data_IF_534837450297
#
_entry.id   IF_534837450297
#
_cell.length_a   1.000
_cell.length_b   1.000
_cell.length_c   1.000
_cell.angle_alpha   90.00
_cell.angle_beta   90.00
_cell.angle_gamma   90.00
#
_symmetry.space_group_name_H-M   'P 1'
#
loop_
_entity.id
_entity.type
_entity.pdbx_description
1 polymer ?
#
# COMPACT_ATOMS: atom_id res chain seq x y z
N UNK A 1 -1.08 5.27 -8.40
CA UNK A 1 -1.04 4.06 -9.39
C UNK A 1 -0.02 4.36 -10.48
N UNK A 2 0.98 3.94 -10.98
CA UNK A 2 1.43 3.78 -12.16
C UNK A 2 0.56 4.66 -13.45
N UNK A 3 0.83 5.64 -13.99
CA UNK A 3 -0.05 5.99 -15.08
C UNK A 3 -0.18 4.95 -16.36
N UNK A 4 -1.26 4.58 -16.70
CA UNK A 4 -1.55 3.51 -18.06
C UNK A 4 -1.57 4.61 -19.53
N UNK A 5 -1.98 5.97 -18.94
CA UNK A 5 -2.49 7.33 -20.14
C UNK A 5 -1.39 8.03 -20.17
N UNK A 6 -0.83 8.32 -20.98
CA UNK A 6 0.21 10.09 -21.35
C UNK A 6 -0.16 10.88 -21.99
N UNK A 7 0.12 12.00 -21.63
CA UNK A 7 0.00 13.39 -22.76
C UNK A 7 -0.02 13.29 -24.10
N UNK A 8 -0.76 13.43 -25.15
CA UNK A 8 -0.74 13.26 -26.76
C UNK A 8 -1.40 11.35 -26.91
N UNK A 9 -1.13 10.77 -26.27
CA UNK A 9 -2.37 9.38 -26.12
C UNK A 9 -3.63 9.71 -26.95
N UNK A 10 -3.42 9.46 -28.15
CA UNK A 10 -4.89 8.92 -28.88
C UNK A 10 -6.08 7.74 -28.08
N UNK A 11 -7.02 7.97 -27.51
CA UNK A 11 -7.82 6.71 -26.95
C UNK A 11 -8.69 6.06 -27.89
N UNK A 12 -9.56 5.28 -27.97
CA UNK A 12 -10.24 4.29 -28.37
C UNK A 12 -10.92 3.80 -27.08
N UNK A 13 -12.67 4.44 -27.54
CA UNK A 13 -13.54 3.52 -26.61
C UNK A 13 -14.89 3.15 -27.08
N UNK A 14 -15.29 2.16 -26.09
CA UNK A 14 -16.90 1.11 -26.78
C UNK A 14 -17.59 2.23 -25.45
N UNK A 15 -19.14 2.17 -26.36
CA UNK A 15 -20.19 2.47 -25.32
C UNK A 15 -20.83 0.84 -24.62
N UNK A 16 -20.49 1.13 -23.07
CA UNK A 16 -21.08 -0.07 -22.13
C UNK A 16 -22.11 0.49 -20.75
N UNK A 17 -22.54 -0.41 -20.78
CA UNK A 17 -23.57 0.06 -20.04
C UNK A 17 -22.99 0.39 -18.24
N UNK A 18 -23.53 1.28 -17.99
CA UNK A 18 -23.01 1.68 -16.16
C UNK A 18 -22.57 0.66 -15.07
N UNK A 19 -23.84 -0.03 -15.32
CA UNK A 19 -24.38 -1.44 -14.28
C UNK A 19 -23.27 -2.45 -14.73
N UNK A 20 -22.22 -2.25 -15.56
CA UNK A 20 -20.76 -3.60 -16.19
C UNK A 20 -20.06 -3.41 -16.27
N UNK A 21 -20.00 -1.75 -15.40
CA UNK A 21 -18.00 -0.97 -15.44
C UNK A 21 -17.57 -1.73 -13.78
N UNK A 22 -16.67 -2.13 -14.37
CA UNK A 22 -15.95 -2.75 -13.07
C UNK A 22 -15.22 -1.81 -12.00
N UNK A 23 -14.63 -2.28 -11.26
CA UNK A 23 -13.37 -1.32 -10.56
C UNK A 23 -11.93 -1.99 -11.36
N UNK A 24 -11.46 -0.85 -11.44
CA UNK A 24 -10.18 -0.63 -12.16
C UNK A 24 -10.48 -0.45 -13.83
N UNK A 25 -11.51 -0.74 -14.46
CA UNK A 25 -11.95 0.02 -15.65
C UNK A 25 -11.49 1.24 -15.64
N UNK A 26 -10.48 1.92 -16.97
CA UNK A 26 -10.72 3.28 -17.79
C UNK A 26 -11.89 3.85 -18.08
N UNK A 27 -12.85 4.29 -17.94
CA UNK A 27 -13.48 5.64 -18.60
C UNK A 27 -13.37 6.80 -18.76
N UNK A 28 -13.95 6.93 -20.16
CA UNK A 28 -14.26 8.40 -20.68
C UNK A 28 -15.49 9.31 -20.04
N UNK A 29 -15.37 9.80 -18.98
CA UNK A 29 -16.86 10.54 -18.93
C UNK A 29 -16.66 12.30 -18.70
N UNK A 30 -17.69 12.58 -18.72
CA UNK A 30 -18.30 14.14 -18.94
C UNK A 30 -18.99 14.82 -17.63
N UNK A 31 -18.03 15.51 -16.84
CA UNK A 31 -18.56 16.09 -15.30
C UNK A 31 -18.06 17.77 -15.33
N UNK A 32 -18.65 18.68 -15.04
CA UNK A 32 -18.13 19.93 -15.22
C UNK A 32 -18.15 20.37 -16.37
N UNK A 33 -18.17 20.39 -17.61
CA UNK A 33 -17.78 20.90 -18.89
C UNK A 33 -16.18 20.25 -18.87
N UNK A 34 -16.31 19.23 -18.25
CA UNK A 34 -14.35 18.87 -18.36
C UNK A 34 -14.98 17.25 -19.13
N UNK A 35 -14.57 16.85 -20.02
CA UNK A 35 -14.41 15.40 -20.74
C UNK A 35 -12.80 14.92 -20.17
N UNK A 36 -12.45 13.87 -19.29
CA UNK A 36 -11.36 13.16 -18.80
C UNK A 36 -11.49 11.38 -18.88
N UNK A 37 -10.39 11.27 -19.05
CA UNK A 37 -10.39 9.47 -19.07
C UNK A 37 -9.55 9.21 -17.79
N UNK A 38 -10.33 8.56 -16.80
CA UNK A 38 -9.91 7.79 -15.40
C UNK A 38 -10.10 6.65 -14.82
N UNK A 39 -9.47 6.06 -14.35
CA UNK A 39 -9.97 5.06 -13.63
C UNK A 39 -11.01 4.58 -12.71
N UNK A 40 -12.07 3.61 -13.07
CA UNK A 40 -12.80 3.67 -11.66
C UNK A 40 -12.47 2.84 -10.32
N UNK A 41 -11.74 3.76 -9.60
CA UNK A 41 -11.64 3.41 -8.24
C UNK A 41 -12.55 3.08 -7.17
N UNK A 42 -13.78 2.44 -7.12
CA UNK A 42 -14.89 2.71 -5.95
C UNK A 42 -15.96 2.50 -6.65
N UNK A 43 -16.86 1.82 -6.76
CA UNK A 43 -18.64 1.75 -7.32
C UNK A 43 -19.69 1.38 -6.41
N UNK A 44 -20.78 1.93 -6.48
CA UNK A 44 -22.18 1.66 -5.52
C UNK A 44 -22.92 1.20 -7.05
N UNK A 45 -24.37 1.08 -6.33
CA UNK A 45 -25.04 0.76 -7.17
C UNK A 45 -25.56 1.88 -8.28
N UNK A 46 -25.45 2.98 -7.20
CA UNK A 46 -25.85 4.22 -7.99
C UNK A 46 -24.64 5.70 -8.31
N UNK A 47 -23.78 5.46 -8.10
CA UNK A 47 -22.52 5.98 -8.76
C UNK A 47 -20.99 5.14 -8.65
N UNK A 48 -20.28 5.85 -9.75
CA UNK A 48 -18.54 5.66 -9.52
C UNK A 48 -17.60 7.01 -8.91
N UNK A 49 -16.66 6.31 -8.09
CA UNK A 49 -15.53 6.83 -8.24
C UNK A 49 -14.80 7.02 -8.87
N UNK A 50 -14.28 8.21 -9.50
CA UNK A 50 -12.58 7.62 -10.59
C UNK A 50 -11.57 8.16 -9.81
N UNK A 51 -10.57 8.31 -10.57
CA UNK A 51 -9.34 9.30 -10.35
C UNK A 51 -8.34 8.74 -11.26
N UNK A 52 -7.71 9.75 -11.72
CA UNK A 52 -6.41 9.63 -12.82
C UNK A 52 -5.45 9.06 -11.73
N UNK A 53 -4.74 7.66 -12.62
CA UNK A 53 -3.54 6.79 -12.01
C UNK A 53 -2.64 7.81 -10.85
N UNK A 54 -2.10 8.78 -11.52
CA UNK A 54 -1.75 9.96 -10.99
C UNK A 54 -1.80 11.07 -10.37
N UNK A 55 -3.44 11.21 -10.39
CA UNK A 55 -4.14 11.99 -9.70
C UNK A 55 -4.23 12.15 -8.36
N UNK A 56 -3.94 13.29 -7.39
CA UNK A 56 -3.67 13.32 -6.04
C UNK A 56 -5.62 13.14 -5.66
N UNK A 57 -6.40 13.84 -5.80
CA UNK A 57 -7.73 13.72 -5.93
C UNK A 57 -8.60 13.09 -6.73
N UNK A 58 -9.88 12.58 -6.44
CA UNK A 58 -10.41 11.65 -7.49
C UNK A 58 -11.79 12.57 -7.87
N UNK A 59 -12.55 12.50 -8.96
CA UNK A 59 -13.05 13.57 -9.54
C UNK A 59 -14.55 13.30 -8.36
N UNK A 60 -14.83 13.01 -6.99
CA UNK A 60 -15.70 12.53 -6.95
C UNK A 60 -16.59 11.55 -7.46
N UNK A 61 -18.30 11.76 -6.96
CA UNK A 61 -19.27 10.87 -7.52
C UNK A 61 -19.50 11.15 -9.16
N UNK A 62 -19.60 10.21 -10.01
CA UNK A 62 -19.91 9.81 -11.55
C UNK A 62 -20.95 8.99 -11.80
N UNK A 63 -22.15 9.97 -12.34
CA UNK A 63 -23.11 9.29 -12.53
C UNK A 63 -22.99 8.74 -13.50
N UNK A 64 -24.21 7.23 -14.01
CA UNK A 64 -24.13 6.77 -15.18
C UNK A 64 -24.22 7.59 -16.21
N UNK A 65 -25.34 8.83 -15.95
CA UNK A 65 -25.38 9.67 -17.87
C UNK A 65 -23.88 10.75 -18.16
N UNK A 66 -23.26 10.78 -16.62
CA UNK A 66 -22.27 11.17 -17.37
C UNK A 66 -20.71 10.31 -17.47
N UNK A 67 -21.42 8.82 -17.82
CA UNK A 67 -19.95 7.76 -18.45
C UNK A 67 -20.43 7.67 -20.01
N UNK A 68 -19.35 8.03 -20.82
CA UNK A 68 -19.50 7.83 -22.09
C UNK A 68 -18.88 6.83 -22.51
N UNK A 69 -17.92 5.82 -21.91
CA UNK A 69 -17.80 4.94 -22.39
C UNK A 69 -16.22 4.16 -21.55
N UNK A 70 -16.01 3.23 -22.16
CA UNK A 70 -15.11 2.42 -21.31
C UNK A 70 -13.69 2.94 -22.65
N UNK A 71 -12.98 2.94 -22.20
CA UNK A 71 -11.44 3.12 -22.44
C UNK A 71 -10.64 1.65 -23.51
N UNK A 72 -10.35 1.37 -24.23
CA UNK A 72 -10.21 -0.08 -24.89
C UNK A 72 -8.78 -0.09 -24.89
N UNK A 73 -8.44 1.04 -25.73
CA UNK A 73 -7.17 1.02 -26.78
C UNK A 73 -6.51 2.55 -26.45
N UNK A 74 -5.10 2.35 -26.81
CA UNK A 74 -4.81 3.68 -27.05
C UNK A 74 -3.88 3.48 -27.78
N UNK A 75 -3.75 4.84 -28.95
CA UNK A 75 -2.50 4.90 -30.25
C UNK A 75 -0.89 5.84 -29.27
N UNK A 76 -0.02 5.56 -28.91
CA UNK A 76 1.26 6.27 -28.30
C UNK A 76 2.12 6.70 -29.69
N UNK A 77 2.14 7.32 -30.01
CA UNK A 77 3.10 7.65 -31.67
C UNK A 77 2.43 6.61 -32.29
N UNK A 78 3.57 5.51 -32.96
CA UNK A 78 3.20 4.72 -34.42
C UNK A 78 3.05 3.33 -33.72
N UNK A 79 2.80 3.70 -31.71
CA UNK A 79 2.19 2.43 -30.97
C UNK A 79 0.88 2.62 -31.16
N UNK A 80 0.60 1.10 -31.04
CA UNK A 80 -1.07 0.85 -31.08
C UNK A 80 -1.12 -0.14 -29.96
N UNK A 81 -1.77 0.11 -28.94
CA UNK A 81 -2.01 -0.88 -27.21
C UNK A 81 -3.05 -0.55 -27.39
N UNK A 82 -3.23 -1.98 -27.00
CA UNK A 82 -4.64 -2.57 -26.29
C UNK A 82 -4.47 -3.02 -25.12
N UNK A 83 -5.39 -2.26 -24.48
CA UNK A 83 -5.24 -2.27 -22.60
C UNK A 83 -5.08 -3.59 -22.20
N UNK A 84 -6.31 -4.77 -22.55
CA UNK A 84 -6.12 -6.07 -21.32
C UNK A 84 -4.98 -6.70 -22.12
N UNK A 85 -4.26 -6.80 -23.38
CA UNK A 85 -3.18 -7.41 -23.66
C UNK A 85 -1.54 -6.75 -22.83
N UNK A 86 -1.91 -5.07 -22.88
CA UNK A 86 -0.83 -4.60 -22.12
C UNK A 86 -0.82 -4.85 -20.94
N UNK A 87 -2.02 -5.11 -20.11
CA UNK A 87 -1.91 -5.38 -18.60
C UNK A 87 -1.50 -6.58 -18.42
N UNK A 88 -1.43 -7.95 -19.28
CA UNK A 88 -1.32 -9.37 -19.25
C UNK A 88 0.25 -9.55 -19.45
N UNK A 89 0.46 -8.83 -20.51
CA UNK A 89 2.10 -9.19 -20.75
C UNK A 89 2.83 -7.99 -19.72
N UNK A 90 2.14 -6.96 -18.69
CA UNK A 90 2.88 -6.30 -17.72
C UNK A 90 3.12 -7.47 -17.05
N UNK A 91 1.97 -8.27 -16.51
CA UNK A 91 1.68 -8.92 -14.96
C UNK A 91 2.17 -10.01 -15.92
N UNK A 92 2.64 -10.70 -16.55
CA UNK A 92 3.07 -11.59 -17.18
C UNK A 92 4.77 -11.94 -16.71
N UNK A 93 5.18 -10.70 -17.27
CA UNK A 93 6.78 -10.26 -17.10
C UNK A 93 7.13 -9.66 -15.74
N UNK A 94 6.41 -8.99 -15.33
CA UNK A 94 6.27 -9.15 -13.80
C UNK A 94 6.11 -10.13 -12.68
N UNK A 95 5.42 -11.29 -13.08
CA UNK A 95 5.23 -12.30 -12.16
C UNK A 95 6.09 -13.74 -12.69
N UNK A 96 6.95 -13.46 -13.77
CA UNK A 96 7.79 -14.22 -14.31
C UNK A 96 9.26 -14.02 -13.35
N UNK A 97 9.56 -12.55 -13.53
CA UNK A 97 10.29 -12.42 -12.53
C UNK A 97 10.49 -12.36 -10.89
N UNK A 98 9.09 -12.18 -10.39
CA UNK A 98 9.11 -13.06 -8.94
C UNK A 98 9.08 -14.56 -8.69
N UNK A 99 8.64 -15.48 -9.81
CA UNK A 99 8.79 -16.81 -9.82
C UNK A 99 10.36 -16.98 -9.80
N UNK A 100 11.29 -16.12 -10.69
CA UNK A 100 12.65 -16.10 -10.84
C UNK A 100 12.76 -16.22 -9.53
N UNK A 101 12.99 -15.00 -8.65
CA UNK A 101 13.34 -14.72 -7.27
C UNK A 101 12.94 -15.91 -6.32
N UNK A 102 11.51 -16.13 -6.49
CA UNK A 102 10.56 -17.10 -5.55
C UNK A 102 11.80 -18.67 -5.67
N UNK A 103 12.15 -18.99 -6.65
CA UNK A 103 12.72 -19.87 -7.10
C UNK A 103 14.71 -20.07 -6.57
N UNK A 104 15.06 -18.85 -6.77
CA UNK A 104 16.37 -18.35 -6.00
C UNK A 104 16.13 -18.15 -4.30
N UNK A 105 15.31 -17.84 -3.81
CA UNK A 105 15.20 -17.38 -2.44
C UNK A 105 15.01 -18.98 -1.70
N UNK A 106 14.07 -20.25 -2.17
CA UNK A 106 13.89 -21.71 -1.93
C UNK A 106 15.12 -22.55 -2.05
N UNK A 107 15.39 -22.06 -3.26
CA UNK A 107 17.37 -22.92 -3.01
C UNK A 107 18.21 -22.56 -2.77
N UNK A 108 18.32 -20.72 -2.05
CA UNK A 108 18.81 -20.71 -0.96
C UNK A 108 18.71 -20.80 0.29
N UNK A 109 17.47 -21.93 0.52
CA UNK A 109 16.48 -22.15 1.69
C UNK A 109 16.78 -20.61 2.72
N UNK A 110 16.23 -19.65 2.10
CA UNK A 110 15.85 -18.32 2.58
C UNK A 110 14.39 -18.48 3.16
N UNK A 111 14.60 -18.06 4.34
CA UNK A 111 13.54 -18.09 5.40
C UNK A 111 12.56 -16.68 4.71
N UNK A 112 11.46 -16.84 4.24
CA UNK A 112 10.96 -15.90 3.41
C UNK A 112 9.57 -15.77 3.45
N UNK A 113 8.66 -14.82 3.06
CA UNK A 113 7.20 -14.96 2.55
C UNK A 113 6.73 -13.31 1.67
N UNK A 114 6.38 -13.72 0.94
CA UNK A 114 5.63 -12.78 0.18
C UNK A 114 4.92 -11.38 1.07
N UNK A 115 4.42 -10.51 1.25
CA UNK A 115 3.95 -10.03 1.60
C UNK A 115 2.73 -8.86 1.24
N UNK A 116 3.05 -8.51 0.31
CA UNK A 116 2.23 -7.92 -0.94
C UNK A 116 2.71 -7.93 -2.14
N UNK A 117 1.92 -7.77 -3.20
CA UNK A 117 1.97 -7.89 -4.38
C UNK A 117 1.54 -8.77 -5.76
N UNK A 118 2.16 -9.04 -6.41
CA UNK A 118 1.14 -10.07 -7.51
C UNK A 118 0.39 -11.17 -7.41
N UNK A 119 1.68 -12.26 -6.48
CA UNK A 119 1.07 -13.31 -6.29
C UNK A 119 0.25 -13.30 -5.27
N UNK A 120 -0.03 -12.63 -4.07
CA UNK A 120 -1.34 -12.56 -3.67
C UNK A 120 -2.44 -12.04 -4.45
N UNK A 121 -2.28 -11.00 -5.06
CA UNK A 121 -3.47 -10.06 -5.74
C UNK A 121 -3.66 -11.78 -6.92
N UNK A 122 -3.00 -12.30 -7.12
CA UNK A 122 -3.37 -13.37 -8.49
C UNK A 122 -4.02 -14.93 -7.49
N UNK A 123 -3.75 -15.15 -6.19
CA UNK A 123 -4.42 -15.65 -5.75
C UNK A 123 -5.98 -15.16 -5.10
N UNK A 124 -6.01 -14.76 -5.18
CA UNK A 124 -7.27 -13.90 -3.99
C UNK A 124 -8.07 -13.38 -5.28
N UNK A 125 -7.74 -12.68 -6.37
CA UNK A 125 -8.45 -11.75 -7.43
C UNK A 125 -8.69 -12.86 -8.24
N UNK A 126 -8.15 -14.23 -8.34
CA UNK A 126 -8.26 -14.99 -9.54
C UNK A 126 -7.82 -14.99 -10.85
N UNK A 127 -7.61 -13.46 -11.44
CA UNK A 127 -7.49 -12.39 -12.57
C UNK A 127 -6.48 -11.78 -12.43
N UNK A 128 -6.13 -11.42 -13.78
CA UNK A 128 -4.66 -10.69 -14.22
C UNK A 128 -5.54 -9.16 -13.50
N UNK A 129 -4.25 -8.23 -12.98
CA UNK A 129 -4.81 -6.84 -12.69
C UNK A 129 -4.94 -6.49 -13.80
N UNK A 130 -6.26 -5.25 -14.05
CA UNK A 130 -6.63 -4.41 -14.78
C UNK A 130 -5.66 -3.22 -14.55
N UNK A 131 -4.11 -3.21 -13.83
CA UNK A 131 -3.46 -1.88 -13.68
C UNK A 131 -2.05 -2.31 -13.11
N UNK A 132 -1.00 -1.37 -13.71
CA UNK A 132 0.41 -1.82 -13.55
C UNK A 132 0.99 -2.14 -12.32
N UNK A 133 1.63 -3.02 -11.94
CA UNK A 133 2.00 -3.41 -10.46
C UNK A 133 3.59 -3.29 -10.63
N UNK A 134 3.88 -2.59 -9.53
CA UNK A 134 5.78 -2.25 -9.63
C UNK A 134 6.41 -2.88 -8.22
N UNK A 135 5.90 -2.74 -6.99
CA UNK A 135 6.69 -3.37 -6.44
C UNK A 135 6.35 -4.71 -5.54
N UNK A 136 7.11 -5.64 -5.17
CA UNK A 136 6.44 -6.99 -4.28
C UNK A 136 7.23 -6.66 -3.13
N UNK A 137 6.34 -6.77 -2.14
CA UNK A 137 7.04 -6.92 -0.96
C UNK A 137 7.31 -8.12 0.22
N UNK A 138 8.64 -8.70 0.26
CA UNK A 138 8.91 -9.89 0.76
C UNK A 138 9.84 -9.18 2.19
N UNK A 139 9.10 -10.47 3.24
CA UNK A 139 9.97 -10.14 4.70
C UNK A 139 10.60 -11.29 4.33
N UNK A 140 12.04 -11.06 5.01
CA UNK A 140 13.32 -12.07 5.14
C UNK A 140 13.41 -12.34 6.88
N UNK A 141 14.06 -13.49 7.09
CA UNK A 141 14.92 -12.89 8.27
C UNK A 141 15.96 -12.11 8.13
N UNK A 142 16.16 -11.55 8.78
CA UNK A 142 17.40 -10.49 9.21
C UNK A 142 18.56 -10.85 8.99
N UNK A 143 18.91 -11.96 9.62
CA UNK A 143 20.11 -12.78 9.53
C UNK A 143 20.57 -12.75 8.50
N UNK A 144 19.59 -13.46 7.52
CA UNK A 144 19.98 -14.07 6.32
C UNK A 144 20.14 -12.78 4.96
N UNK A 145 19.96 -11.65 5.62
CA UNK A 145 19.86 -10.39 4.47
C UNK A 145 21.17 -9.93 3.81
N UNK A 146 22.17 -11.39 3.95
CA UNK A 146 23.13 -10.74 3.13
C UNK A 146 23.60 -11.61 1.66
N UNK A 147 22.61 -13.01 2.31
CA UNK A 147 22.39 -14.13 1.23
C UNK A 147 21.41 -13.32 0.18
N UNK A 148 20.56 -12.70 1.16
CA UNK A 148 19.31 -12.19 -0.06
C UNK A 148 19.72 -11.52 -0.83
N UNK A 149 20.73 -10.44 -0.24
CA UNK A 149 21.81 -9.31 -1.52
C UNK A 149 22.08 -10.01 -3.04
N UNK A 150 22.92 -11.12 -2.10
CA UNK A 150 23.78 -11.81 -3.11
C UNK A 150 22.63 -12.76 -4.35
N UNK A 151 22.00 -12.99 -3.55
CA UNK A 151 20.68 -13.88 -4.62
C UNK A 151 20.52 -12.53 -5.67
N UNK A 152 19.66 -11.56 -4.99
CA UNK A 152 19.46 -10.63 -6.08
C UNK A 152 20.18 -9.62 -6.70
N UNK A 153 21.67 -9.39 -6.00
CA UNK A 153 22.61 -8.81 -7.00
C UNK A 153 22.94 -9.88 -8.26
N UNK A 154 23.41 -11.09 -8.22
CA UNK A 154 23.38 -12.13 -9.15
C UNK A 154 22.39 -12.37 -10.21
N UNK A 155 20.88 -11.96 -10.03
CA UNK A 155 19.91 -11.82 -10.90
C UNK A 155 19.68 -10.55 -11.46
N UNK A 156 21.17 -9.70 -11.31
CA UNK A 156 20.73 -8.28 -12.14
C UNK A 156 20.06 -7.48 -11.33
N UNK A 157 19.58 -7.08 -10.34
CA UNK A 157 19.02 -6.01 -9.71
C UNK A 157 20.07 -5.40 -9.16
N UNK A 158 19.54 -3.72 -9.33
CA UNK A 158 20.71 -2.79 -8.22
C UNK A 158 19.89 -2.56 -6.84
N UNK A 159 20.51 -2.46 -5.93
CA UNK A 159 20.34 -2.07 -4.73
C UNK A 159 20.10 -0.49 -4.79
N UNK A 160 19.16 -0.06 -4.02
CA UNK A 160 18.78 1.71 -4.05
C UNK A 160 18.43 1.68 -2.26
N UNK A 161 19.03 2.96 -2.36
CA UNK A 161 19.19 3.56 -1.09
C UNK A 161 17.83 4.50 -0.64
N UNK A 162 17.11 4.31 0.16
CA UNK A 162 15.79 5.49 0.58
C UNK A 162 16.35 6.13 1.24
N UNK A 163 17.15 6.58 1.60
CA UNK A 163 17.42 7.91 2.65
C UNK A 163 17.16 9.06 1.85
N UNK A 164 16.97 10.33 2.73
CA UNK A 164 16.86 11.39 1.94
C UNK A 164 18.22 12.09 1.47
N UNK A 165 18.74 12.32 2.61
CA UNK A 165 20.01 12.68 2.87
C UNK A 165 20.89 11.67 3.58
N UNK A 166 22.26 12.31 3.20
CA UNK A 166 23.70 11.20 4.36
C UNK A 166 23.22 11.62 5.68
N UNK A 167 23.17 12.74 6.16
CA UNK A 167 23.22 12.96 7.29
C UNK A 167 21.70 12.14 7.98
N UNK A 168 20.54 11.56 6.87
CA UNK A 168 19.77 11.06 7.39
C UNK A 168 20.14 10.06 7.90
N UNK A 169 20.52 9.05 6.90
CA UNK A 169 21.13 7.94 7.06
C UNK A 169 22.37 7.61 7.90
N UNK A 170 22.70 8.33 8.44
CA UNK A 170 23.78 8.46 10.02
C UNK A 170 22.54 8.45 10.89
N UNK A 171 21.63 9.71 11.48
CA UNK A 171 20.76 9.73 12.09
C UNK A 171 19.25 8.29 12.30
N UNK A 172 19.32 7.22 11.34
CA UNK A 172 18.43 6.39 11.11
C UNK A 172 19.45 5.08 11.85
N UNK A 173 18.64 5.07 13.07
CA UNK A 173 19.57 3.92 14.09
C UNK A 173 19.27 2.49 13.56
N UNK A 174 18.02 2.27 12.87
CA UNK A 174 17.64 1.09 12.46
C UNK A 174 17.12 1.15 11.04
N UNK A 175 17.44 -0.11 10.56
CA UNK A 175 17.32 -0.38 9.16
C UNK A 175 16.02 -1.10 9.17
N UNK A 176 15.46 -0.71 8.19
CA UNK A 176 13.97 -1.60 8.08
C UNK A 176 13.76 -2.52 7.06
N UNK A 177 14.24 -2.00 5.85
CA UNK A 177 13.82 -2.12 4.55
C UNK A 177 15.04 -1.47 3.41
N UNK A 178 15.40 -2.49 2.16
CA UNK A 178 16.12 -2.37 1.25
C UNK A 178 15.06 -2.35 0.27
N UNK A 179 15.12 -1.43 -1.00
CA UNK A 179 15.01 -1.16 -2.62
C UNK A 179 15.61 -1.92 -3.23
N UNK A 180 15.25 -3.06 -4.63
CA UNK A 180 15.43 -3.67 -5.30
C UNK A 180 15.08 -3.20 -6.41
N UNK A 181 15.48 -2.91 -7.49
CA UNK A 181 15.16 -3.17 -9.16
C UNK A 181 15.81 -3.43 -10.00
N UNK A 182 15.28 -3.93 -11.16
CA UNK A 182 15.72 -4.63 -12.34
C UNK A 182 14.74 -3.91 -13.67
N UNK A 183 15.16 -3.65 -14.50
CA UNK A 183 14.51 -3.34 -15.95
C UNK A 183 14.81 -4.64 -16.78
N UNK A 184 13.35 -5.35 -16.89
CA UNK A 184 13.77 -6.28 -17.24
C UNK A 184 11.98 -6.31 -19.05
N UNK A 185 12.72 -6.27 -20.41
CA UNK A 185 11.88 -5.80 -21.21
C UNK A 185 10.86 -4.10 -21.10
N UNK A 186 12.02 -3.87 -21.03
CA UNK A 186 11.27 -1.98 -20.50
C UNK A 186 10.69 -1.95 -19.30
N UNK A 187 10.03 -3.23 -18.67
CA UNK A 187 9.23 -2.68 -17.42
C UNK A 187 10.31 -2.73 -16.07
N UNK A 188 9.44 -1.77 -15.10
CA UNK A 188 10.92 -1.88 -13.76
C UNK A 188 10.33 -2.90 -13.07
N UNK A 189 11.01 -3.68 -12.68
CA UNK A 189 10.28 -4.53 -11.38
C UNK A 189 10.83 -3.99 -10.14
N UNK A 190 10.49 -3.76 -8.79
CA UNK A 190 10.68 -3.49 -7.89
C UNK A 190 10.76 -4.30 -6.69
N UNK A 191 11.59 -4.83 -6.00
CA UNK A 191 11.01 -5.76 -4.46
C UNK A 191 11.23 -4.91 -3.48
N UNK A 192 10.78 -4.85 -2.31
CA UNK A 192 10.84 -4.02 -1.39
C UNK A 192 11.44 -5.12 -0.34
N UNK A 193 12.35 -5.84 0.29
CA UNK A 193 12.78 -6.57 1.14
C UNK A 193 12.77 -5.83 2.74
N UNK A 194 12.37 -6.38 3.54
CA UNK A 194 11.68 -5.77 4.63
C UNK A 194 12.04 -6.84 5.71
N UNK A 195 12.96 -6.03 6.53
CA UNK A 195 13.19 -6.44 7.88
C UNK A 195 12.45 -6.84 8.91
N UNK A 196 11.15 -6.08 8.66
CA UNK A 196 10.45 -6.43 10.08
C UNK A 196 8.73 -6.06 9.77
N UNK A 197 8.27 -6.14 9.92
CA UNK A 197 6.51 -6.11 10.45
C UNK A 197 6.64 -4.65 10.03
N UNK A 198 6.99 -3.74 9.16
CA UNK A 198 6.96 -2.09 9.17
C UNK A 198 5.71 -1.45 9.07
N UNK A 199 5.15 -1.18 9.63
CA UNK A 199 4.03 -0.42 9.62
C UNK A 199 4.36 1.26 10.59
N UNK A 200 5.03 2.03 10.76
CA UNK A 200 5.94 3.05 10.99
C UNK A 200 5.74 3.79 9.92
N UNK A 201 7.08 4.84 10.61
CA UNK A 201 7.73 5.56 9.61
C UNK A 201 9.09 5.37 9.19
N UNK A 202 9.27 4.67 8.17
CA UNK A 202 10.77 3.85 8.06
C UNK A 202 12.20 4.39 7.87
N UNK A 203 11.44 6.26 7.83
CA UNK A 203 12.39 7.18 7.30
C UNK A 203 13.11 7.33 8.78
N UNK A 204 12.42 7.06 9.82
CA UNK A 204 12.86 8.01 11.07
C UNK A 204 13.49 6.61 11.88
N UNK A 205 13.89 5.54 11.12
CA UNK A 205 14.21 4.27 11.85
C UNK A 205 13.42 3.65 13.02
N UNK A 206 13.80 3.13 14.14
CA UNK A 206 13.17 2.67 15.12
C UNK A 206 12.38 3.69 16.24
N UNK A 207 10.98 3.87 16.09
CA UNK A 207 10.39 4.57 17.03
C UNK A 207 9.69 3.68 18.16
N UNK A 208 10.53 3.32 18.51
CA UNK A 208 10.42 2.61 19.85
C UNK A 208 9.87 3.26 21.03
N UNK A 209 9.49 4.36 21.01
CA UNK A 209 9.62 5.64 21.96
C UNK A 209 7.45 5.82 21.73
N UNK A 210 7.08 5.40 20.51
CA UNK A 210 5.83 5.63 20.23
C UNK A 210 4.85 4.04 19.98
N UNK A 211 6.22 3.10 19.73
CA UNK A 211 5.68 1.60 19.65
C UNK A 211 7.06 0.94 20.16
N UNK A 212 6.88 -0.62 21.08
CA UNK A 212 7.47 -1.09 21.65
C UNK A 212 8.31 -1.69 20.07
N UNK A 213 9.92 -2.38 19.99
CA UNK A 213 10.53 -2.61 19.17
C UNK A 213 10.30 -4.31 19.27
N UNK A 214 9.78 -4.57 20.43
CA UNK A 214 10.16 -6.10 21.28
C UNK A 214 8.95 -6.64 20.47
N UNK A 215 7.86 -5.48 20.48
CA UNK A 215 6.56 -6.27 19.98
C UNK A 215 6.29 -6.30 18.45
N UNK A 216 7.33 -5.26 17.82
CA UNK A 216 7.42 -5.22 16.27
C UNK A 216 8.32 -7.08 16.10
N UNK A 217 9.33 -6.91 16.55
CA UNK A 217 10.29 -8.06 16.59
C UNK A 217 9.82 -9.39 16.66
N UNK A 218 8.74 -9.38 17.56
CA UNK A 218 7.87 -10.70 18.03
C UNK A 218 6.96 -11.15 16.79
N UNK A 219 6.08 -10.13 16.11
CA UNK A 219 5.41 -9.55 14.68
C UNK A 219 5.89 -10.27 14.17
N UNK A 220 7.31 -9.45 13.61
CA UNK A 220 7.88 -10.39 12.57
C UNK A 220 8.48 -11.74 12.43
N UNK A 221 9.07 -12.20 13.72
CA UNK A 221 9.01 -14.04 14.23
C UNK A 221 7.53 -14.63 13.72
N UNK A 222 6.76 -14.39 14.28
CA UNK A 222 5.27 -14.83 14.06
C UNK A 222 5.01 -14.78 12.43
N UNK A 223 5.20 -14.37 11.75
CA UNK A 223 4.79 -13.64 10.69
C UNK A 223 5.56 -14.77 9.91
N UNK A 224 6.96 -14.99 10.11
CA UNK A 224 7.55 -16.16 9.50
C UNK A 224 7.59 -16.93 9.69
N UNK A 225 7.07 -17.78 11.04
CA UNK A 225 6.77 -18.95 11.64
C UNK A 225 5.26 -19.23 11.26
N UNK A 226 4.34 -18.34 10.84
CA UNK A 226 3.23 -18.66 10.70
C UNK A 226 2.87 -18.48 8.97
N UNK A 227 3.34 -19.01 8.18
CA UNK A 227 3.44 -18.56 6.62
C UNK A 227 2.94 -20.08 6.31
N UNK A 228 2.19 -19.83 5.68
CA UNK A 228 1.76 -20.79 4.45
C UNK A 228 1.89 -20.62 2.95
N UNK A 229 1.72 -22.22 1.97
CA UNK A 229 2.08 -21.99 0.65
C UNK A 229 0.61 -21.98 0.10
N UNK A 230 0.78 -21.20 -0.89
CA UNK A 230 -0.18 -20.64 -1.93
C UNK A 230 0.51 -20.85 -3.07
N UNK A 231 -0.07 -21.70 -4.36
CA UNK A 231 -0.18 -22.41 -5.62
C UNK A 231 -0.86 -21.66 -6.55
N UNK A 232 0.71 -21.14 -7.71
CA UNK A 232 -0.11 -19.71 -8.38
C UNK A 232 0.53 -20.31 -10.15
N UNK A 233 -0.14 -21.08 -10.74
CA UNK A 233 0.69 -21.16 -11.71
C UNK A 233 1.59 -22.15 -11.91
N UNK A 234 1.49 -23.37 -10.57
CA UNK A 234 2.30 -24.01 -10.76
C UNK A 234 3.73 -23.87 -9.79
N UNK A 235 3.73 -22.55 -9.69
CA UNK A 235 4.51 -22.03 -8.43
C UNK A 235 4.09 -22.34 -7.13
N UNK A 236 4.95 -22.35 -5.55
CA UNK A 236 4.66 -22.59 -4.34
C UNK A 236 5.48 -21.33 -4.19
N UNK A 237 4.29 -20.61 -3.75
CA UNK A 237 4.77 -18.96 -3.04
C UNK A 237 4.72 -19.28 -1.28
N UNK A 238 5.71 -18.89 -0.23
CA UNK A 238 4.94 -18.53 1.38
C UNK A 238 4.61 -17.37 1.24
N UNK A 239 3.62 -17.59 1.57
CA UNK A 239 2.28 -15.94 1.99
C UNK A 239 2.06 -16.07 3.64
N UNK A 240 1.43 -14.81 4.06
CA UNK A 240 1.04 -14.95 5.66
C UNK A 240 0.20 -15.70 5.70
N UNK A 241 -0.31 -16.46 6.71
CA UNK A 241 -1.62 -17.16 7.04
C UNK A 241 -2.72 -15.91 6.65
N UNK A 242 -4.50 -16.03 6.71
CA UNK A 242 -5.27 -15.25 6.05
C UNK A 242 -5.38 -14.61 7.49
N UNK A 243 -5.15 -14.58 8.49
CA UNK A 243 -5.31 -13.47 9.61
C UNK A 243 -4.25 -12.78 9.51
N UNK A 244 -2.80 -12.91 9.34
CA UNK A 244 -1.76 -12.23 9.65
C UNK A 244 -1.98 -11.55 8.29
N UNK A 245 -1.92 -11.75 7.20
CA UNK A 245 -2.49 -11.53 6.26
C UNK A 245 -3.42 -10.10 6.39
N UNK A 246 -4.43 -10.08 7.19
CA UNK A 246 -5.51 -9.36 7.33
C UNK A 246 -4.86 -8.14 7.99
N UNK A 247 -4.19 -8.91 8.74
CA UNK A 247 -3.42 -8.10 10.50
C UNK A 247 -2.36 -6.94 9.12
N UNK A 248 -1.27 -7.41 8.56
CA UNK A 248 -0.26 -7.17 8.16
C UNK A 248 -0.79 -5.52 6.94
N UNK A 249 -1.72 -6.23 6.13
CA UNK A 249 -2.64 -5.02 5.32
C UNK A 249 -3.50 -4.18 5.90
N UNK A 250 -4.30 -4.27 6.94
CA UNK A 250 -4.22 -3.03 7.74
C UNK A 250 -3.69 -2.23 8.37
N UNK A 251 -2.21 -3.03 9.00
CA UNK A 251 -0.85 -1.98 9.43
C UNK A 251 -0.43 -1.21 8.18
N UNK A 252 -0.47 -1.82 7.27
CA UNK A 252 0.02 -1.26 5.75
C UNK A 252 -1.03 -0.14 5.19
N UNK A 253 -2.13 -0.36 5.71
CA UNK A 253 -3.10 0.44 5.15
C UNK A 253 -2.95 1.59 6.20
N UNK A 254 -3.02 2.04 7.28
CA UNK A 254 -2.63 2.78 8.06
C UNK A 254 -1.12 3.63 7.85
N UNK A 255 -0.01 2.75 7.34
CA UNK A 255 0.90 3.53 7.18
C UNK A 255 0.86 4.09 6.11
N UNK A 256 -0.45 3.67 5.19
CA UNK A 256 -0.96 4.94 4.02
C UNK A 256 -1.92 5.97 4.54
N UNK A 257 -1.71 6.19 6.05
CA UNK A 257 -3.40 6.95 6.85
C UNK A 257 -4.26 7.05 5.80
N UNK A 258 -4.54 5.74 6.30
CA UNK A 258 -6.23 5.13 5.58
C UNK A 258 -6.87 6.06 4.59
N UNK A 259 -5.43 5.70 3.63
CA UNK A 259 -5.40 6.45 2.16
C UNK A 259 -5.35 5.38 0.86
N UNK A 260 -6.18 5.43 -0.12
CA UNK A 260 -6.11 4.31 -1.23
C UNK A 260 -7.34 3.51 -0.76
N UNK A 261 -8.18 3.58 -1.66
CA UNK A 261 -9.43 2.70 -1.36
C UNK A 261 -8.89 1.41 -1.97
N UNK A 262 -8.22 1.20 -2.75
CA UNK A 262 -8.11 0.11 -3.74
C UNK A 262 -7.27 -0.67 -3.12
N UNK A 263 -5.99 -0.56 -1.65
CA UNK A 263 -5.93 -1.48 -0.76
C UNK A 263 -7.11 -1.81 0.37
N UNK A 264 -7.99 -0.81 0.99
CA UNK A 264 -8.79 -1.37 1.24
C UNK A 264 -10.18 -2.48 0.74
N UNK A 265 -10.13 -2.44 -0.63
CA UNK A 265 -10.93 -3.31 -1.66
C UNK A 265 -9.92 -4.45 -1.84
N UNK A 266 -8.69 -4.56 -1.26
CA UNK A 266 -8.02 -5.58 -1.23
C UNK A 266 -8.73 -6.57 -0.29
N UNK A 267 -8.16 -5.91 0.90
CA UNK A 267 -8.72 -6.44 2.08
C UNK A 267 -9.65 -6.93 2.38
N UNK A 268 -10.92 -6.74 1.94
CA UNK A 268 -11.95 -6.94 2.02
C UNK A 268 -12.07 -8.28 1.01
N UNK A 269 -11.75 -8.31 -0.25
CA UNK A 269 -10.82 -9.67 -1.15
C UNK A 269 -10.71 -10.52 -0.25
N UNK A 270 -9.98 -10.25 0.36
CA UNK A 270 -9.04 -11.24 1.47
C UNK A 270 -9.78 -11.93 2.65
N UNK A 271 -11.08 -11.30 3.29
CA UNK A 271 -11.53 -11.44 3.73
C UNK A 271 -12.65 -12.09 3.62
N UNK A 272 -13.40 -11.79 2.27
CA UNK A 272 -14.17 -12.42 1.79
C UNK A 272 -14.36 -13.83 1.25
N UNK A 273 -13.42 -13.94 1.15
CA UNK A 273 -12.16 -14.94 0.44
C UNK A 273 -11.58 -16.09 1.24
N UNK A 274 -11.40 -15.63 1.96
CA UNK A 274 -10.19 -16.79 2.88
C UNK A 274 -11.67 -17.17 4.18
N UNK A 275 -11.74 -18.43 4.20
CA UNK A 275 -12.78 -18.82 5.16
C UNK A 275 -12.16 -19.16 6.39
N UNK A 276 -10.97 -19.36 6.29
CA UNK A 276 -10.02 -19.95 7.05
C UNK A 276 -9.73 -18.29 8.50
N UNK A 277 -10.26 -17.47 8.11
CA UNK A 277 -10.10 -16.11 9.22
C UNK A 277 -10.20 -16.68 10.33
N UNK A 278 -9.40 -16.90 11.49
CA UNK A 278 -10.12 -16.98 13.09
C UNK A 278 -10.23 -15.68 13.53
N UNK A 279 -11.03 -15.39 14.00
CA UNK A 279 -11.42 -13.52 13.97
C UNK A 279 -11.26 -13.55 15.17
N UNK A 280 -11.07 -15.27 16.59
CA UNK A 280 -10.49 -14.84 17.65
C UNK A 280 -9.34 -15.03 18.18
N UNK A 281 -8.80 -15.77 16.98
CA UNK A 281 -6.92 -15.57 16.95
C UNK A 281 -6.49 -14.33 16.66
N UNK A 282 -6.89 -14.03 15.42
CA UNK A 282 -6.45 -12.58 15.40
C UNK A 282 -6.73 -11.63 16.14
N UNK A 283 -8.50 -11.70 16.87
CA UNK A 283 -8.26 -10.74 18.12
C UNK A 283 -7.74 -10.80 19.29
N UNK A 284 -6.96 -12.36 19.51
CA UNK A 284 -5.90 -12.04 20.51
C UNK A 284 -4.26 -11.38 20.09
N UNK A 285 -4.07 -12.00 18.84
CA UNK A 285 -2.83 -11.33 18.55
C UNK A 285 -2.67 -9.76 18.21
N UNK A 286 -3.80 -9.58 17.76
CA UNK A 286 -3.71 -7.74 17.76
C UNK A 286 -4.14 -7.62 19.60
N UNK A 287 -4.46 -7.56 20.58
CA UNK A 287 -4.45 -7.23 21.43
C UNK A 287 -2.49 -7.78 22.12
N UNK A 288 -2.45 -8.99 21.91
CA UNK A 288 -0.90 -9.24 22.76
C UNK A 288 0.20 -8.20 22.00
N UNK A 289 0.07 -8.21 20.64
CA UNK A 289 1.06 -7.13 19.88
C UNK A 289 0.28 -5.47 20.70
N UNK A 290 -0.77 -5.17 20.85
CA UNK A 290 -1.05 -3.65 21.12
C UNK A 290 -1.53 -2.86 19.83
N UNK A 291 -2.50 -4.05 19.05
CA UNK A 291 -2.15 -3.07 17.18
C UNK A 291 -3.77 -2.53 17.42
N UNK A 292 -4.60 -2.46 18.16
CA UNK A 292 -5.86 -2.20 18.67
C UNK A 292 -6.27 -0.91 17.90
N UNK A 293 -5.74 0.14 18.21
CA UNK A 293 -5.73 1.54 17.61
C UNK A 293 -5.34 1.57 16.29
N UNK A 294 -4.44 0.78 15.66
CA UNK A 294 -4.06 1.41 14.63
C UNK A 294 -4.88 0.68 13.61
N UNK A 295 -5.45 -0.27 13.70
CA UNK A 295 -6.26 -1.44 12.61
C UNK A 295 -7.73 -1.48 13.19
N UNK A 296 -8.10 -0.72 14.00
CA UNK A 296 -9.50 -0.75 14.22
C UNK A 296 -10.21 0.58 12.87
N UNK A 297 -9.46 1.65 13.08
CA UNK A 297 -10.25 2.54 11.74
C UNK A 297 -10.25 2.03 10.34
N UNK A 298 -9.26 0.71 10.21
CA UNK A 298 -9.57 0.03 8.87
C UNK A 298 -10.73 -1.05 9.04
N UNK A 299 -10.79 -1.36 10.31
CA UNK A 299 -12.05 -2.43 10.42
C UNK A 299 -13.30 -1.56 10.07
N UNK A 300 -13.52 -0.45 10.62
CA UNK A 300 -14.37 0.60 10.57
C UNK A 300 -14.77 0.97 9.03
N UNK A 301 -13.56 1.34 8.11
CA UNK A 301 -13.56 1.80 6.77
C UNK A 301 -14.33 0.76 5.97
N UNK A 302 -13.69 -0.55 6.32
CA UNK A 302 -14.09 -1.74 5.79
C UNK A 302 -15.67 -1.87 5.71
N UNK A 303 -16.47 -2.04 6.83
CA UNK A 303 -17.56 -1.99 7.01
C UNK A 303 -18.41 -0.83 6.34
N UNK A 304 -17.84 0.54 6.42
CA UNK A 304 -18.18 1.77 6.18
C UNK A 304 -18.46 1.86 4.33
N UNK A 305 -17.62 1.42 3.27
CA UNK A 305 -17.53 1.73 2.40
C UNK A 305 -17.62 -0.18 1.30
N UNK A 306 -17.83 -1.10 2.17
CA UNK A 306 -17.81 -2.69 1.50
C UNK A 306 -18.38 -3.41 2.35
N UNK A 307 -19.05 -2.95 3.37
CA UNK A 307 -20.09 -3.94 4.26
C UNK A 307 -19.11 -5.15 4.35
N UNK A 308 -17.66 -5.08 4.77
CA UNK A 308 -16.96 -6.63 4.92
C UNK A 308 -17.80 -6.87 6.19
N UNK A 309 -18.05 -8.20 5.87
CA UNK A 309 -18.34 -9.45 7.31
C UNK A 309 -17.50 -9.42 8.17
N UNK A 310 -17.34 -8.16 8.58
CA UNK A 310 -15.55 -8.37 10.18
C UNK A 310 -17.32 -8.90 11.75
N UNK A 311 -16.65 -9.96 12.21
CA UNK A 311 -16.93 -10.20 13.08
C UNK A 311 -17.83 -9.38 14.37
N UNK A 312 -18.61 -9.17 14.97
CA UNK A 312 -18.95 -8.81 15.86
C UNK A 312 -18.37 -7.90 17.17
N UNK A 313 -17.85 -9.05 17.80
CA UNK A 313 -17.22 -9.41 18.93
C UNK A 313 -15.60 -8.89 19.16
N UNK A 314 -14.74 -9.19 17.29
CA UNK A 314 -13.61 -8.77 17.33
C UNK A 314 -13.67 -7.11 17.44
N UNK A 315 -14.92 -6.29 16.97
CA UNK A 315 -15.08 -4.98 16.76
C UNK A 315 -15.54 -4.55 18.14
N UNK A 316 -15.97 -4.93 19.38
CA UNK A 316 -16.18 -4.66 20.53
C UNK A 316 -14.73 -5.26 20.79
N UNK A 317 -14.00 -5.80 21.06
CA UNK A 317 -12.84 -6.16 21.71
C UNK A 317 -11.56 -5.37 20.82
N UNK A 318 -11.54 -5.11 20.06
CA UNK A 318 -10.58 -4.03 19.56
C UNK A 318 -11.03 -2.40 19.82
N UNK A 319 -12.33 -2.40 20.28
CA UNK A 319 -12.19 -0.91 20.33
C UNK A 319 -11.31 0.28 21.24
N UNK A 320 -11.07 0.90 20.71
CA UNK A 320 -9.84 2.37 21.36
C UNK A 320 -10.25 2.69 22.59
N UNK A 321 -9.47 3.33 23.42
CA UNK A 321 -9.84 4.10 24.38
C UNK A 321 -10.27 5.39 24.30
N UNK A 322 -11.26 6.02 25.05
CA UNK A 322 -12.27 7.13 24.81
C UNK A 322 -11.10 8.28 23.76
N UNK A 323 -9.99 8.31 24.20
CA UNK A 323 -9.80 9.80 23.30
C UNK A 323 -8.86 9.13 21.87
N UNK A 324 -8.24 7.71 22.09
CA UNK A 324 -7.84 7.42 20.71
C UNK A 324 -9.59 7.14 19.90
N UNK A 325 -10.19 6.72 20.27
CA UNK A 325 -11.95 6.70 19.62
C UNK A 325 -12.54 8.06 19.43
N UNK A 326 -11.79 9.12 20.17
CA UNK A 326 -12.76 10.22 19.49
C UNK A 326 -11.73 11.16 18.48
N UNK A 327 -10.54 10.61 18.40
CA UNK A 327 -9.77 11.12 17.90
C UNK A 327 -9.95 10.28 15.94
N UNK A 328 -10.58 8.97 16.14
CA UNK A 328 -10.97 8.48 14.87
C UNK A 328 -12.16 8.46 14.13
N UNK A 329 -12.87 9.04 15.31
CA UNK A 329 -14.27 9.07 14.80
C UNK A 329 -14.25 11.17 13.83
N UNK A 330 -13.39 11.69 14.85
CA UNK A 330 -13.28 12.96 14.38
C UNK A 330 -12.34 12.97 13.36
N UNK A 331 -11.24 11.97 13.29
CA UNK A 331 -10.35 12.37 11.86
C UNK A 331 -10.26 11.36 10.99
N UNK A 332 -9.84 10.27 11.66
CA UNK A 332 -9.42 9.24 10.59
C UNK A 332 -11.22 8.39 9.87
N UNK A 333 -12.38 8.36 10.13
CA UNK A 333 -13.42 8.69 9.62
C UNK A 333 -14.14 9.21 8.62
N UNK A 334 -13.19 10.71 8.73
CA UNK A 334 -13.70 11.74 8.09
C UNK A 334 -12.72 11.93 6.85
N UNK A 335 -11.58 11.28 6.51
CA UNK A 335 -10.59 11.12 5.53
C UNK A 335 -11.27 10.21 4.32
N UNK A 336 -10.67 11.25 3.51
CA UNK A 336 -11.19 10.87 2.15
C UNK A 336 -10.27 10.08 1.79
N UNK A 337 -11.00 8.49 1.61
CA UNK A 337 -10.04 7.29 1.23
C UNK A 337 -9.69 7.41 -0.29
N UNK A 338 -10.39 7.93 -1.01
CA UNK A 338 -10.34 7.65 -2.34
C UNK A 338 -9.44 8.87 -2.89
N UNK A 339 -8.88 10.16 -1.91
CA UNK A 339 -7.95 10.99 -2.45
C UNK A 339 -6.01 9.81 -1.78
N UNK A 340 -4.88 10.43 -2.79
CA UNK A 340 -3.86 10.26 -2.31
C UNK A 340 -3.18 11.72 -1.65
N UNK A 341 -2.12 12.02 -0.65
CA UNK A 341 -1.66 12.66 -0.28
C UNK A 341 -0.47 13.23 -0.74
N UNK A 342 0.53 14.42 -0.81
CA UNK A 342 1.85 14.41 -1.25
C UNK A 342 2.24 13.81 -0.21
N UNK A 343 3.99 14.20 -0.53
CA UNK A 343 4.64 13.13 0.17
C UNK A 343 4.68 13.54 1.38
N UNK A 344 5.28 15.25 1.31
CA UNK A 344 5.20 15.87 2.81
C UNK A 344 4.39 15.49 4.15
N UNK A 345 3.39 16.06 3.60
CA UNK A 345 1.46 15.79 4.14
C UNK A 345 1.65 14.49 4.86
N UNK A 346 1.48 13.33 3.96
CA UNK A 346 1.18 12.23 4.01
C UNK A 346 2.34 11.87 5.39
N UNK A 347 3.44 12.28 5.24
CA UNK A 347 4.52 12.00 6.32
C UNK A 347 4.15 13.04 7.56
N UNK A 348 3.55 13.60 7.53
CA UNK A 348 3.30 14.74 9.05
C UNK A 348 2.05 13.88 9.55
N UNK A 349 0.81 13.58 8.92
CA UNK A 349 -0.08 12.79 8.79
C UNK A 349 0.17 11.62 9.65
N UNK A 350 0.84 10.83 8.98
CA UNK A 350 1.62 9.45 9.52
C UNK A 350 1.85 9.64 10.79
N UNK A 351 3.28 10.83 10.99
CA UNK A 351 3.53 11.05 12.33
C UNK A 351 2.47 11.53 13.76
N UNK A 352 1.88 12.07 12.96
CA UNK A 352 0.86 12.68 14.32
C UNK A 352 -0.34 11.08 14.48
N UNK A 353 -0.57 10.04 13.38
CA UNK A 353 -1.59 8.93 13.32
C UNK A 353 -0.85 8.08 14.82
N UNK A 354 0.39 7.73 13.88
CA UNK A 354 1.37 6.91 15.40
C UNK A 354 1.43 7.73 16.71
N UNK A 355 2.05 9.07 16.62
CA UNK A 355 1.64 9.65 17.84
C UNK A 355 0.53 9.38 19.08
N UNK A 356 -0.45 10.27 18.22
CA UNK A 356 -2.10 9.59 18.98
C UNK A 356 -2.30 8.51 19.58
N UNK A 357 -2.66 7.62 17.96
CA UNK A 357 -3.01 6.18 18.31
C UNK A 357 -1.93 5.13 18.85
N UNK A 358 -0.45 5.57 19.10
CA UNK A 358 0.68 4.53 20.17
C UNK A 358 -0.53 4.31 21.32
N UNK A 359 -0.35 2.98 21.87
CA UNK A 359 -0.58 2.41 23.31
C UNK A 359 0.31 3.12 24.30
N UNK A 360 1.87 3.85 24.21
CA UNK A 360 2.58 4.29 24.93
C UNK A 360 2.38 5.28 25.94
N UNK A 361 2.81 5.50 27.03
CA UNK A 361 2.63 6.39 28.42
C UNK A 361 3.01 7.76 27.43
N UNK A 362 1.93 8.77 27.78
CA UNK A 362 2.42 10.23 27.12
C UNK A 362 3.68 11.03 27.28
N UNK A 363 4.25 10.22 28.24
CA UNK A 363 5.80 10.67 28.74
C UNK A 363 6.74 10.11 27.67
N UNK A 364 6.43 9.18 27.66
CA UNK A 364 7.59 8.63 26.27
C UNK A 364 7.07 9.23 24.82
N UNK A 365 5.82 9.32 24.94
CA UNK A 365 5.16 9.97 23.26
C UNK A 365 5.89 11.38 23.31
N UNK A 366 6.08 12.28 24.46
CA UNK A 366 6.43 13.58 24.31
C UNK A 366 7.92 13.22 23.70
N UNK A 367 8.96 12.02 24.59
CA UNK A 367 10.26 12.21 24.45
C UNK A 367 10.72 11.89 22.95
N UNK A 368 9.73 11.42 22.44
CA UNK A 368 9.76 10.99 20.62
C UNK A 368 10.59 12.47 20.20
N UNK A 369 10.22 13.57 20.55
CA UNK A 369 10.65 15.09 19.78
C UNK A 369 11.70 15.44 19.97
N UNK A 370 12.63 14.75 21.18
CA UNK A 370 14.18 15.00 21.41
C UNK A 370 14.81 13.62 20.98
N UNK A 371 14.02 12.71 20.45
CA UNK A 371 14.96 11.89 18.97
C UNK A 371 15.64 12.93 18.01
N UNK A 372 17.33 12.33 17.60
CA UNK A 372 17.67 12.99 16.59
C UNK A 372 17.19 12.87 15.35
N UNK A 373 16.34 11.36 14.96
CA UNK A 373 16.09 11.75 13.08
C UNK A 373 14.57 12.50 13.63
N UNK A 374 13.88 12.74 14.50
CA UNK A 374 12.94 13.22 13.88
C UNK A 374 12.63 14.80 14.29
N UNK A 375 13.89 15.89 15.41
CA UNK A 375 13.98 17.22 15.24
C UNK A 375 14.55 17.15 13.78
N UNK A 376 15.65 16.46 13.16
CA UNK A 376 16.07 16.51 11.97
C UNK A 376 14.87 16.85 11.03
N UNK A 377 14.09 15.65 10.73
CA UNK A 377 13.26 15.57 10.23
C UNK A 377 12.36 16.67 10.10
N UNK A 378 11.81 17.33 11.49
CA UNK A 378 11.13 18.13 11.49
C UNK A 378 11.47 19.76 11.24
N UNK A 379 12.57 19.91 11.02
CA UNK A 379 13.73 20.96 10.41
C UNK A 379 14.08 20.91 9.08
N UNK A 380 13.70 19.52 8.44
CA UNK A 380 14.06 19.24 7.16
C UNK A 380 12.67 19.19 6.68
N UNK A 381 11.64 19.14 6.94
CA UNK A 381 10.24 19.65 6.44
C UNK A 381 9.98 20.87 6.40
N UNK A 382 10.47 21.73 7.36
CA UNK A 382 10.51 23.34 7.84
C UNK A 382 11.20 24.00 6.67
N UNK A 383 12.26 23.61 6.24
CA UNK A 383 12.82 23.93 5.37
C UNK A 383 12.47 23.96 3.57
N UNK A 384 11.79 22.47 3.58
CA UNK A 384 11.18 21.91 2.24
C UNK A 384 9.86 23.28 1.65
N UNK A 385 9.43 23.37 3.00
CA UNK A 385 8.21 24.29 3.03
C UNK A 385 7.84 25.27 2.93
N UNK A 386 9.12 26.23 3.20
CA UNK A 386 9.68 27.59 3.11
C UNK A 386 10.23 27.80 1.39
N UNK A 387 10.77 26.62 0.89
CA UNK A 387 11.63 26.91 -0.24
C UNK A 387 9.92 26.42 -1.36
N UNK A 388 9.64 25.36 -1.19
CA UNK A 388 7.89 25.57 -1.89
C UNK A 388 7.27 26.94 -1.97
N UNK A 389 7.21 27.73 -0.78
CA UNK A 389 6.78 28.90 -1.01
C UNK A 389 7.21 30.21 -1.93
N UNK A 390 8.88 29.81 -1.82
CA UNK A 390 9.77 30.88 -2.66
C UNK A 390 9.15 30.45 -3.98
N UNK A 391 9.19 29.51 -4.68
CA UNK A 391 9.39 29.09 -5.68
C UNK A 391 7.62 29.23 -6.46
N UNK A 392 6.98 29.45 -5.52
CA UNK A 392 5.09 29.61 -5.61
C UNK A 392 5.40 31.08 -5.80
N UNK A 393 6.19 32.11 -5.49
CA UNK A 393 6.12 33.34 -5.21
C UNK A 393 7.02 33.93 -6.72
N UNK A 394 8.11 32.81 -7.21
CA UNK A 394 8.71 33.60 -8.25
C UNK A 394 7.97 33.49 -9.44
N UNK A 395 6.67 32.69 -9.74
CA UNK A 395 5.80 32.11 -10.82
C UNK A 395 4.74 32.82 -11.00
N UNK A 396 4.78 33.88 -9.91
CA UNK A 396 3.41 34.60 -9.54
C UNK A 396 3.82 36.18 -10.12
N UNK A 397 5.25 36.06 -10.12
CA UNK A 397 5.79 37.63 -10.79
C UNK A 397 5.99 37.59 -12.23
#
# INVERSE_FOLDING_TARGET
>A
MIPVLWPGDLIYFSKKKTENLKENDLILAFKNEKLFAHRVIYRTAGYLITKGDNNILCDGRIYPRQVIGTVTKLNRGNQHIDLENFYLIQSTAYFSEINKINACLNSGKVNFIFLKGLPIHLYYEKNHPRRIYADCDVLIDKDQSVLVDKILLSEGFIKHETHYSPIHKYLKNKKTEITYSKKSNRIRIVFDIHYEANFLMNQLGSLSLLYSQKNINKLTSLFLQEKRIIKISGGNFPVLSADNLVIYLLLHYFHHNFRGVFRLSFIDKVIRKDKKIDWKEMAEKIEEYKLNNFMYPGLLLLKKYFLTPVDGNIMSGLKPGRRESAFIQHKALKENIFNDEERISAGINRFKYIFILSSEPLIKKFLVFFQPAVLYSAFWVLIRLLLKKKIKNYHKK
#
